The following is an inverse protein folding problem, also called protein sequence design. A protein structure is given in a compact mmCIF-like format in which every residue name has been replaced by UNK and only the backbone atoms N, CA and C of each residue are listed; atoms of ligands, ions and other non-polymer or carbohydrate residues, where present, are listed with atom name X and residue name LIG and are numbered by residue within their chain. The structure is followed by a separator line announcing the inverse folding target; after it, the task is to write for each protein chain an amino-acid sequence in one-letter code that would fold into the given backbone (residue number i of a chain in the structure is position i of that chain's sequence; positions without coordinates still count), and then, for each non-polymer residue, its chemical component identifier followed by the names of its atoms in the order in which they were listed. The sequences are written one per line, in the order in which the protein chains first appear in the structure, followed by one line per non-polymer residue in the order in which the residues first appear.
data_IF_059839360006
#
_entry.id   IF_059839360006
#
_cell.length_a   1.000
_cell.length_b   1.000
_cell.length_c   1.000
_cell.angle_alpha   90.00
_cell.angle_beta   90.00
_cell.angle_gamma   90.00
#
_symmetry.space_group_name_H-M   'P 1'
#
loop_
_entity.id
_entity.type
_entity.pdbx_description
1 polymer ?
#
# COMPACT_ATOMS: atom_id res chain seq x y z
N UNK A 1 -10.58 -0.35 16.11
CA UNK A 1 -9.66 -1.25 15.80
C UNK A 1 -9.67 -2.23 14.54
N UNK A 2 -8.95 -1.74 13.83
CA UNK A 2 -8.62 -2.76 12.25
C UNK A 2 -8.17 -3.68 12.86
N UNK A 3 -8.66 -5.04 12.21
CA UNK A 3 -7.94 -6.21 12.62
C UNK A 3 -6.99 -6.57 11.34
N UNK A 4 -5.68 -5.99 12.45
CA UNK A 4 -4.53 -6.20 11.12
C UNK A 4 -4.82 -7.64 10.58
N UNK A 5 -4.64 -7.21 10.04
CA UNK A 5 -5.13 -8.84 9.35
C UNK A 5 -4.05 -9.05 9.98
N UNK A 6 -2.82 -9.40 9.96
CA UNK A 6 -2.76 -10.01 10.24
C UNK A 6 -2.87 -10.74 10.90
N UNK A 7 -4.26 -10.53 11.29
CA UNK A 7 -4.07 -11.02 11.91
C UNK A 7 -3.63 -12.75 12.38
N UNK A 8 -3.64 -13.66 11.39
CA UNK A 8 -3.50 -15.05 12.09
C UNK A 8 -2.63 -14.87 13.23
N UNK A 9 -1.64 -13.67 13.91
CA UNK A 9 -0.22 -14.60 13.82
C UNK A 9 0.69 -13.56 15.05
N UNK A 10 -0.60 -12.87 15.33
CA UNK A 10 0.38 -11.45 16.11
C UNK A 10 1.36 -12.16 17.13
N UNK A 11 2.63 -11.74 16.85
CA UNK A 11 3.72 -11.55 18.10
C UNK A 11 3.64 -10.53 19.26
N UNK A 12 3.78 -10.85 20.47
CA UNK A 12 4.12 -10.18 21.49
C UNK A 12 5.51 -10.42 22.21
N UNK A 13 6.49 -9.18 22.82
CA UNK A 13 5.67 -7.82 22.44
C UNK A 13 6.05 -7.19 21.03
N UNK A 14 4.95 -6.23 20.77
CA UNK A 14 5.09 -5.95 19.74
C UNK A 14 5.38 -4.70 19.30
N UNK A 15 6.09 -3.66 18.50
CA UNK A 15 6.18 -2.41 18.34
C UNK A 15 5.47 -2.16 16.62
N UNK A 16 4.40 -2.20 16.53
CA UNK A 16 3.96 -2.03 15.13
C UNK A 16 4.23 -1.08 13.96
N UNK A 17 3.80 -0.75 12.97
CA UNK A 17 4.07 -0.08 11.88
C UNK A 17 4.57 -0.77 10.45
N UNK A 18 4.52 -0.55 9.49
CA UNK A 18 5.29 -0.80 8.31
C UNK A 18 5.45 0.57 7.32
N UNK A 19 4.88 1.74 7.87
CA UNK A 19 5.19 2.98 6.73
C UNK A 19 6.34 3.92 7.36
N UNK A 20 7.39 3.73 7.34
CA UNK A 20 8.71 4.23 7.70
C UNK A 20 9.02 5.50 7.02
N UNK A 21 9.09 6.55 7.64
CA UNK A 21 10.39 7.63 6.40
C UNK A 21 11.25 7.87 8.22
N UNK A 22 12.39 7.96 7.48
CA UNK A 22 13.49 8.04 8.63
C UNK A 22 14.51 8.77 7.99
N UNK A 23 15.88 9.28 9.45
CA UNK A 23 17.09 9.47 8.89
C UNK A 23 18.11 8.69 9.19
N UNK A 24 18.69 8.34 7.91
CA UNK A 24 19.52 7.24 8.08
C UNK A 24 20.98 7.91 9.43
N UNK A 25 20.59 7.05 10.29
CA UNK A 25 21.96 7.62 11.12
C UNK A 25 22.83 6.78 11.02
N UNK A 26 22.85 5.60 10.99
CA UNK A 26 24.42 5.12 11.14
C UNK A 26 24.06 4.06 9.56
N UNK A 27 25.42 3.68 9.18
CA UNK A 27 25.21 2.51 7.83
C UNK A 27 26.33 1.59 8.73
N UNK A 28 26.12 0.11 8.05
CA UNK A 28 27.29 -1.07 8.06
C UNK A 28 28.31 -0.61 6.96
N UNK A 29 29.39 -1.56 7.84
CA UNK A 29 30.58 -0.97 6.60
C UNK A 29 30.31 -1.43 4.99
N UNK A 30 29.33 -2.75 5.20
CA UNK A 30 29.62 -2.87 3.41
C UNK A 30 28.31 -2.34 2.53
N UNK A 31 27.75 -1.11 3.30
CA UNK A 31 26.57 -0.49 2.60
C UNK A 31 27.12 0.66 2.28
N UNK A 32 26.70 0.48 0.39
CA UNK A 32 27.38 1.57 -0.83
C UNK A 32 26.17 2.56 -0.81
N UNK A 33 24.74 2.10 -0.68
CA UNK A 33 23.94 2.50 -1.27
C UNK A 33 23.19 3.72 0.01
N UNK A 34 23.49 4.20 0.78
CA UNK A 34 23.21 4.88 1.83
C UNK A 34 24.12 5.43 2.89
N UNK A 35 24.13 7.08 3.10
CA UNK A 35 24.86 7.44 4.33
C UNK A 35 24.49 7.91 4.87
N UNK A 36 24.98 7.94 6.24
CA UNK A 36 24.66 9.05 7.05
C UNK A 36 23.35 10.45 6.85
N UNK A 37 22.46 10.67 6.95
CA UNK A 37 21.87 12.19 6.77
C UNK A 37 20.94 11.81 5.49
N UNK A 38 21.13 10.62 4.89
CA UNK A 38 19.88 10.09 3.86
C UNK A 38 18.76 10.09 3.60
N UNK A 39 17.85 10.63 3.53
CA UNK A 39 16.59 10.19 3.74
C UNK A 39 16.22 8.61 3.00
N UNK A 40 15.28 7.43 3.99
CA UNK A 40 15.09 6.37 3.83
C UNK A 40 13.63 5.51 4.65
N UNK A 41 13.11 5.04 3.71
CA UNK A 41 11.74 4.42 3.89
C UNK A 41 11.97 3.14 4.07
N UNK A 42 11.02 2.34 5.45
CA UNK A 42 10.68 1.04 5.27
C UNK A 42 9.57 0.30 4.66
N UNK A 43 9.38 -0.85 4.04
CA UNK A 43 7.69 -0.80 3.87
C UNK A 43 6.85 -2.06 4.28
N UNK A 44 6.40 -2.73 3.80
CA UNK A 44 6.20 -3.98 4.46
C UNK A 44 6.85 -5.22 5.22
N UNK A 45 8.20 -5.00 3.81
CA UNK A 45 9.22 -6.60 4.79
C UNK A 45 10.36 -5.77 5.11
N UNK A 46 11.19 -6.74 5.06
CA UNK A 46 12.53 -6.24 5.82
C UNK A 46 13.65 -7.47 5.15
N UNK A 47 12.69 -9.07 4.91
CA UNK A 47 13.83 -9.18 4.60
C UNK A 47 12.92 -10.62 3.47
N UNK A 48 14.15 -11.60 2.73
CA UNK A 48 13.17 -12.92 2.09
C UNK A 48 14.66 -13.60 2.08
N UNK A 49 14.34 -14.71 1.57
CA UNK A 49 15.33 -16.24 1.17
C UNK A 49 16.67 -15.86 0.83
N UNK A 50 16.24 -14.71 -0.34
CA UNK A 50 17.53 -14.01 -1.32
C UNK A 50 18.08 -14.70 -2.45
N UNK A 51 17.09 -16.59 -2.37
CA UNK A 51 18.11 -17.68 -3.08
C UNK A 51 17.16 -18.13 -4.15
N UNK A 52 15.55 -18.36 -4.09
CA UNK A 52 14.68 -18.68 -5.05
C UNK A 52 14.06 -17.77 -5.87
N UNK A 53 13.67 -18.39 -7.30
CA UNK A 53 13.77 -17.51 -8.47
C UNK A 53 13.02 -16.59 -7.90
N UNK A 54 11.86 -16.25 -8.07
CA UNK A 54 11.43 -14.83 -6.99
C UNK A 54 12.32 -13.97 -6.41
N UNK A 55 12.88 -14.60 -5.32
CA UNK A 55 13.94 -13.23 -5.08
C UNK A 55 15.01 -12.86 -5.78
N UNK A 56 15.58 -13.82 -6.82
CA UNK A 56 16.58 -13.73 -7.85
C UNK A 56 16.14 -12.80 -9.27
N UNK A 57 15.17 -12.48 -9.29
CA UNK A 57 14.28 -11.68 -10.17
C UNK A 57 13.49 -10.26 -9.63
N UNK A 58 14.06 -10.20 -8.30
CA UNK A 58 13.57 -8.86 -7.59
C UNK A 58 12.66 -8.69 -7.70
N UNK A 59 11.65 -10.02 -6.93
CA UNK A 59 10.42 -10.18 -6.87
C UNK A 59 10.24 -10.71 -5.22
N UNK A 60 11.09 -10.06 -4.33
CA UNK A 60 10.87 -10.59 -3.34
C UNK A 60 9.67 -11.16 -2.48
N UNK A 61 8.64 -10.26 -2.89
CA UNK A 61 6.71 -9.75 -2.12
C UNK A 61 6.40 -11.73 -2.69
N UNK A 62 7.22 -12.14 -3.45
CA UNK A 62 7.03 -13.59 -3.73
C UNK A 62 7.35 -14.59 -3.25
N UNK A 63 8.50 -14.27 -2.05
CA UNK A 63 9.65 -15.07 -1.68
C UNK A 63 8.88 -16.59 -1.72
N UNK A 64 9.13 -17.45 -1.86
CA UNK A 64 8.63 -19.01 -1.59
C UNK A 64 8.71 -19.59 -0.53
N UNK A 65 9.97 -18.62 0.55
CA UNK A 65 9.88 -19.33 1.27
C UNK A 65 9.20 -18.03 2.46
N UNK A 66 8.54 -17.40 2.13
CA UNK A 66 7.67 -16.43 2.81
C UNK A 66 8.69 -15.45 3.13
N UNK A 67 8.18 -13.86 2.69
CA UNK A 67 8.72 -12.35 3.00
C UNK A 67 8.97 -12.46 4.35
N UNK A 68 10.10 -11.53 5.21
CA UNK A 68 9.47 -11.56 6.47
C UNK A 68 9.27 -9.83 6.65
N UNK A 69 8.31 -10.12 7.48
CA UNK A 69 7.57 -8.73 7.93
C UNK A 69 8.34 -7.61 9.05
N UNK A 70 7.85 -6.77 8.35
CA UNK A 70 8.53 -5.48 8.96
C UNK A 70 8.57 -5.01 10.39
N UNK A 71 6.97 -5.67 11.02
CA UNK A 71 6.73 -5.98 12.32
C UNK A 71 5.68 -7.71 12.69
N UNK A 72 6.16 -8.33 13.88
CA UNK A 72 5.21 -9.60 13.87
C UNK A 72 5.82 -10.48 13.30
N UNK A 73 7.43 -10.53 12.73
CA UNK A 73 7.79 -11.29 11.52
C UNK A 73 8.83 -12.54 12.51
N UNK A 74 9.44 -13.43 12.37
CA UNK A 74 10.34 -13.93 12.97
C UNK A 74 11.92 -14.30 12.13
N UNK A 75 12.74 -13.41 12.56
CA UNK A 75 13.99 -13.83 11.61
C UNK A 75 14.59 -15.13 12.03
N UNK A 76 15.70 -15.43 10.70
CA UNK A 76 16.48 -16.65 11.11
C UNK A 76 16.91 -16.88 12.56
N UNK A 77 17.37 -16.10 12.92
CA UNK A 77 17.90 -16.46 14.30
C UNK A 77 17.12 -16.42 15.67
N UNK A 78 15.23 -16.17 15.36
CA UNK A 78 14.41 -16.16 15.61
C UNK A 78 14.08 -14.78 16.76
N UNK A 79 14.64 -14.00 16.23
CA UNK A 79 13.90 -12.66 16.75
C UNK A 79 13.03 -12.22 16.44
N UNK A 80 11.71 -11.24 17.40
CA UNK A 80 11.07 -11.12 16.73
C UNK A 80 10.77 -9.16 16.11
N UNK A 81 10.67 -8.97 14.85
CA UNK A 81 10.69 -7.91 14.06
C UNK A 81 10.34 -6.89 14.40
N UNK A 82 10.41 -5.61 14.77
CA UNK A 82 9.47 -4.44 15.18
C UNK A 82 9.23 -3.34 14.20
N UNK A 83 8.34 -2.97 14.37
CA UNK A 83 7.96 -1.94 13.28
C UNK A 83 8.46 -0.44 13.81
N UNK A 84 7.94 0.69 12.53
CA UNK A 84 7.76 1.79 12.82
C UNK A 84 7.40 3.14 14.08
N UNK A 85 6.93 2.39 15.20
CA UNK A 85 6.08 2.66 16.49
C UNK A 85 7.28 3.11 17.29
N UNK A 86 8.78 3.36 16.91
CA UNK A 86 9.69 3.28 17.74
C UNK A 86 10.54 4.76 17.06
N UNK A 87 11.88 4.50 17.71
CA UNK A 87 12.58 6.14 17.71
C UNK A 87 13.57 5.94 16.59
N UNK A 88 13.80 4.20 16.11
CA UNK A 88 15.00 3.74 15.10
C UNK A 88 14.53 2.63 15.28
N UNK A 89 14.83 1.90 14.12
CA UNK A 89 15.07 0.65 13.32
C UNK A 89 16.45 0.65 12.87
N UNK A 90 16.74 -0.75 12.73
CA UNK A 90 17.80 -1.36 11.87
C UNK A 90 17.16 -2.25 10.66
N UNK A 91 17.67 -2.11 10.01
CA UNK A 91 16.98 -2.85 8.30
C UNK A 91 18.28 -3.23 7.78
N UNK A 92 18.54 -4.31 6.91
CA UNK A 92 18.97 -4.15 5.39
C UNK A 92 18.91 -3.53 4.49
N UNK A 93 19.93 -2.81 4.12
CA UNK A 93 20.17 -1.68 3.02
C UNK A 93 19.13 -2.39 1.57
N UNK A 94 18.99 -3.69 1.30
CA UNK A 94 18.32 -4.04 0.38
C UNK A 94 16.70 -4.04 0.02
N UNK A 95 16.78 -3.56 1.65
CA UNK A 95 14.66 -3.42 2.12
C UNK A 95 14.66 -2.07 2.54
N UNK A 96 15.76 -1.18 2.25
CA UNK A 96 15.28 0.01 2.53
C UNK A 96 14.97 0.76 1.11
N UNK A 97 14.57 1.86 1.09
CA UNK A 97 14.27 3.03 0.42
C UNK A 97 14.47 3.82 -0.09
N UNK A 98 15.19 4.91 -0.71
CA UNK A 98 15.50 6.01 -1.44
C UNK A 98 14.46 6.91 -1.80
N UNK A 99 14.42 7.75 -0.42
CA UNK A 99 12.88 8.72 -0.28
C UNK A 99 13.40 10.55 -0.67
N UNK A 100 12.95 10.26 -1.96
CA UNK A 100 13.17 12.03 -2.60
C UNK A 100 12.98 12.99 -1.54
N UNK A 101 14.07 14.04 -1.11
CA UNK A 101 13.95 15.30 -0.41
C UNK A 101 12.95 16.17 -1.05
N UNK A 102 12.14 16.11 -1.73
CA UNK A 102 10.98 16.86 -2.20
C UNK A 102 9.94 16.29 -1.45
N UNK A 103 9.81 15.15 -1.39
CA UNK A 103 8.50 14.55 -0.13
C UNK A 103 8.46 15.23 1.24
N UNK A 104 7.75 15.40 1.42
CA UNK A 104 7.64 15.55 3.29
C UNK A 104 7.35 14.45 3.72
N UNK A 105 8.25 14.19 4.88
CA UNK A 105 8.03 12.69 5.74
C UNK A 105 6.73 12.10 5.83
N UNK A 106 6.08 12.84 6.28
CA UNK A 106 4.37 12.30 6.34
C UNK A 106 3.78 11.90 5.13
N UNK A 107 4.34 13.00 3.88
CA UNK A 107 3.84 12.28 2.51
C UNK A 107 4.28 11.31 1.84
N UNK A 108 5.55 10.72 2.35
CA UNK A 108 5.80 9.81 1.80
C UNK A 108 5.50 8.29 2.50
N UNK A 109 5.62 8.11 3.93
CA UNK A 109 5.54 7.31 4.75
C UNK A 109 4.24 6.36 4.24
N UNK A 110 2.79 6.91 4.09
CA UNK A 110 1.87 5.99 3.70
C UNK A 110 2.02 5.75 1.92
N UNK A 111 2.86 6.16 1.12
CA UNK A 111 3.55 5.74 -0.29
C UNK A 111 4.16 4.11 -0.04
N UNK A 112 5.03 3.75 1.08
CA UNK A 112 5.33 2.51 1.61
C UNK A 112 4.47 1.51 1.96
N UNK A 113 3.05 1.59 1.91
CA UNK A 113 2.15 0.46 1.81
C UNK A 113 1.02 0.57 0.94
N UNK A 114 0.22 1.79 1.34
CA UNK A 114 -1.49 1.58 0.72
C UNK A 114 -0.81 2.91 -0.56
N UNK A 115 0.08 3.01 -0.85
CA UNK A 115 0.43 3.82 -1.86
C UNK A 115 0.95 2.72 -3.19
N UNK A 116 2.23 2.02 -2.70
CA UNK A 116 2.89 0.55 -3.64
C UNK A 116 1.50 -0.36 -3.97
N UNK A 117 0.65 -0.72 -3.00
CA UNK A 117 -0.39 -1.23 -3.07
C UNK A 117 -1.20 -0.61 -3.92
N UNK A 118 -1.52 0.31 -4.30
CA UNK A 118 -2.72 0.78 -5.52
C UNK A 118 -2.30 1.02 -6.66
N UNK A 119 -0.73 1.53 -6.24
CA UNK A 119 0.34 1.69 -7.90
C UNK A 119 0.30 0.39 -8.64
N UNK A 120 0.58 -0.59 -7.53
CA UNK A 120 1.34 -1.66 -8.69
C UNK A 120 0.42 -2.25 -9.85
N UNK A 121 -1.10 -2.81 -9.05
CA UNK A 121 -2.13 -2.76 -10.01
C UNK A 121 -2.20 -1.82 -11.34
N UNK A 122 -2.23 -0.90 -10.99
CA UNK A 122 -2.89 0.74 -12.21
C UNK A 122 -1.60 0.29 -12.55
N UNK A 123 -0.25 -0.08 -13.01
CA UNK A 123 1.41 0.05 -13.53
C UNK A 123 1.15 -1.33 -14.37
N UNK A 124 0.77 -2.52 -13.99
CA UNK A 124 1.33 -3.68 -14.40
C UNK A 124 0.08 -3.67 -15.35
N UNK A 125 -1.52 -3.17 -15.11
CA UNK A 125 -2.23 -3.32 -15.90
C UNK A 125 -2.34 -2.01 -17.08
N UNK A 126 -1.72 -1.59 -17.11
CA UNK A 126 -1.39 -0.22 -18.46
C UNK A 126 -2.40 0.59 -17.92
N UNK A 127 -2.93 1.00 -16.38
CA UNK A 127 -4.20 2.38 -16.39
C UNK A 127 -3.71 3.00 -16.62
N UNK A 128 -4.68 4.24 -17.30
CA UNK A 128 -4.20 5.65 -17.85
C UNK A 128 -5.40 6.12 -18.11
N UNK A 129 -5.00 7.34 -19.05
CA UNK A 129 -5.81 8.30 -19.60
C UNK A 129 -7.09 7.28 -20.20
N UNK A 130 -6.94 6.50 -20.73
CA UNK A 130 -8.14 6.24 -21.50
C UNK A 130 -9.17 5.36 -21.45
N UNK A 131 -9.25 4.58 -19.67
CA UNK A 131 -9.51 3.74 -18.67
C UNK A 131 -10.31 4.53 -17.60
N UNK A 132 -11.78 3.80 -17.50
CA UNK A 132 -12.68 4.35 -16.70
C UNK A 132 -12.29 3.49 -15.48
N UNK A 133 -11.92 3.86 -13.93
CA UNK A 133 -11.29 3.21 -13.23
C UNK A 133 -12.93 3.47 -12.10
N UNK A 134 -13.04 2.15 -11.30
CA UNK A 134 -13.84 2.80 -10.06
C UNK A 134 -12.89 2.23 -9.13
N UNK A 135 -12.77 3.29 -7.85
CA UNK A 135 -12.18 2.56 -6.45
C UNK A 135 -13.87 2.28 -5.73
N UNK A 136 -13.36 0.90 -5.18
CA UNK A 136 -14.49 0.50 -3.93
C UNK A 136 -13.80 1.44 -2.85
N UNK A 137 -14.43 2.19 -2.20
CA UNK A 137 -14.15 2.63 -0.61
C UNK A 137 -13.37 3.88 -0.78
N UNK A 138 -13.47 4.32 0.43
CA UNK A 138 -12.30 5.73 0.05
C UNK A 138 -11.82 5.59 1.87
N UNK A 139 -10.85 5.22 2.11
CA UNK A 139 -10.28 4.65 3.13
C UNK A 139 -9.00 4.96 3.06
N UNK A 140 -7.47 4.40 3.65
CA UNK A 140 -6.40 4.59 3.42
C UNK A 140 -5.89 4.05 1.81
N UNK A 141 -6.59 3.27 1.92
CA UNK A 141 -5.67 2.61 0.32
C UNK A 141 -6.64 3.37 -0.84
N UNK A 142 -8.16 3.82 -0.29
CA UNK A 142 -8.52 4.33 -1.44
C UNK A 142 -8.70 5.37 -1.82
N UNK A 143 -8.16 6.28 -0.61
CA UNK A 143 -7.76 7.81 -0.70
C UNK A 143 -6.63 7.55 -1.33
N UNK A 144 -5.37 6.81 -1.70
CA UNK A 144 -3.74 6.45 -2.47
C UNK A 144 -4.34 6.11 -3.48
N UNK A 145 -5.06 5.51 -4.08
CA UNK A 145 -6.30 4.65 -4.88
C UNK A 145 -6.14 5.83 -6.27
N UNK A 146 -7.21 7.21 -5.69
CA UNK A 146 -7.99 7.84 -6.28
C UNK A 146 -6.50 9.07 -6.85
N UNK A 147 -5.83 9.46 -5.89
CA UNK A 147 -4.85 10.26 -6.30
C UNK A 147 -3.92 9.34 -6.99
N UNK A 148 -2.97 8.92 -6.99
CA UNK A 148 -2.61 7.61 -7.63
C UNK A 148 -3.19 8.10 -9.35
N UNK A 149 -4.57 7.67 -9.67
CA UNK A 149 -5.08 6.85 -11.05
C UNK A 149 -5.08 8.23 -11.59
N UNK A 150 -5.56 9.42 -10.41
CA UNK A 150 -5.92 10.46 -11.41
C UNK A 150 -4.31 11.42 -11.57
N UNK A 151 -3.50 11.02 -11.07
CA UNK A 151 -2.30 11.30 -11.98
C UNK A 151 -1.87 10.76 -13.02
N UNK A 152 -2.42 9.53 -13.09
CA UNK A 152 -2.09 8.54 -14.59
C UNK A 152 -3.14 9.05 -15.36
N UNK A 153 -4.30 9.91 -14.98
CA UNK A 153 -4.89 10.44 -15.91
C UNK A 153 -6.13 9.79 -16.64
N UNK A 154 -6.33 8.45 -15.60
CA UNK A 154 -7.46 7.95 -15.30
C UNK A 154 -9.08 8.65 -14.98
N UNK A 155 -9.66 8.43 -15.73
CA UNK A 155 -11.57 8.64 -15.45
C UNK A 155 -11.81 7.62 -13.86
N UNK A 156 -11.77 8.94 -12.79
CA UNK A 156 -12.19 8.12 -11.23
C UNK A 156 -13.30 7.89 -10.77
N UNK A 157 -14.21 6.77 -10.50
CA UNK A 157 -15.49 6.97 -9.78
C UNK A 157 -15.13 6.17 -8.48
N UNK A 158 -15.17 7.27 -7.54
CA UNK A 158 -15.22 6.68 -5.93
C UNK A 158 -16.94 5.67 -5.64
N UNK A 159 -16.75 4.69 -5.74
CA UNK A 159 -17.92 4.11 -5.27
C UNK A 159 -18.18 3.47 -3.66
N UNK A 160 -19.04 4.17 -3.12
CA UNK A 160 -18.68 4.56 -1.35
C UNK A 160 -20.32 3.70 -0.89
N UNK A 161 -20.75 3.19 0.51
CA UNK A 161 -21.76 3.35 1.14
C UNK A 161 -22.62 4.34 1.24
N UNK A 162 -21.15 5.82 1.90
CA UNK A 162 -21.50 7.09 3.05
C UNK A 162 -21.63 7.77 1.80
N UNK A 163 -22.55 8.68 1.63
CA UNK A 163 -22.46 10.11 0.95
C UNK A 163 -21.56 11.13 1.40
N UNK A 164 -21.00 11.24 2.85
CA UNK A 164 -20.24 11.99 3.59
C UNK A 164 -18.63 12.00 3.30
N UNK A 165 -18.78 10.83 2.31
CA UNK A 165 -17.55 10.69 1.41
C UNK A 165 -17.29 11.51 0.55
N UNK A 166 -17.82 11.80 -0.38
CA UNK A 166 -18.17 12.51 -1.45
C UNK A 166 -17.56 13.61 -1.82
N UNK A 167 -17.19 14.65 -0.58
CA UNK A 167 -16.93 15.87 -0.67
C UNK A 167 -15.38 15.67 -0.87
N UNK A 168 -14.83 14.69 -0.08
CA UNK A 168 -13.46 14.20 0.35
C UNK A 168 -13.05 13.91 -1.29
N UNK A 169 -13.90 12.72 -2.14
CA UNK A 169 -13.18 11.94 -3.25
C UNK A 169 -13.32 13.12 -4.18
N UNK A 170 -14.10 13.76 -4.58
CA UNK A 170 -14.22 15.15 -4.96
C UNK A 170 -12.47 15.88 -4.77
N UNK A 171 -12.30 16.12 -4.07
CA UNK A 171 -11.42 17.23 -3.51
C UNK A 171 -10.35 16.13 -3.81
N UNK A 172 -9.98 14.84 -3.88
CA UNK A 172 -8.54 13.95 -3.94
C UNK A 172 -8.83 13.86 -5.70
N UNK A 173 -9.52 14.11 -6.32
CA UNK A 173 -9.73 14.10 -7.99
C UNK A 173 -10.45 13.05 -8.46
N UNK A 174 -11.55 12.53 -7.72
CA UNK A 174 -12.33 11.36 -7.85
C UNK A 174 -13.37 12.25 -9.42
N UNK A 175 -13.68 11.95 -10.55
CA UNK A 175 -14.44 12.43 -11.32
C UNK A 175 -15.78 12.44 -11.19
N UNK A 176 -16.12 11.45 -10.64
CA UNK A 176 -17.48 10.98 -10.86
C UNK A 176 -17.04 10.28 -8.83
N UNK A 177 -18.67 9.97 -8.09
CA UNK A 177 -18.80 9.48 -7.05
C UNK A 177 -20.20 9.27 -6.82
N UNK A 178 -20.61 7.83 -6.85
CA UNK A 178 -21.74 7.04 -6.44
C UNK A 178 -22.10 6.26 -4.74
N UNK A 179 -23.30 6.12 -4.92
CA UNK A 179 -23.60 5.67 -3.59
C UNK A 179 -23.83 4.05 -3.46
N UNK A 180 -23.15 3.08 -3.09
CA UNK A 180 -23.79 1.83 -3.83
C UNK A 180 -24.76 1.47 -2.54
N UNK A 181 -25.27 2.12 -1.78
CA UNK A 181 -26.12 1.46 -1.05
C UNK A 181 -27.66 1.93 -1.59
N UNK A 182 -27.46 2.98 -2.23
CA UNK A 182 -29.15 3.36 -3.22
C UNK A 182 -29.29 2.33 -4.29
N UNK A 183 -30.62 1.48 -4.10
CA UNK A 183 -30.88 0.82 -4.88
C UNK A 183 -30.80 1.07 -6.26
N UNK A 184 -30.29 0.01 -7.18
CA UNK A 184 -30.68 0.62 -8.73
C UNK A 184 -28.90 1.40 -9.00
N UNK A 185 -28.52 1.61 -8.07
CA UNK A 185 -26.78 2.39 -8.53
C UNK A 185 -25.90 1.50 -9.22
N UNK A 186 -25.49 0.02 -8.52
CA UNK A 186 -24.70 -1.02 -9.30
C UNK A 186 -25.54 -0.90 -10.92
N UNK A 187 -26.51 -1.43 -10.83
CA UNK A 187 -27.22 -1.78 -12.02
C UNK A 187 -26.81 -0.87 -13.06
N UNK A 188 -27.13 0.53 -13.06
CA UNK A 188 -26.77 1.65 -13.91
C UNK A 188 -25.17 1.65 -14.11
N UNK A 189 -24.47 0.86 -13.30
CA UNK A 189 -22.64 0.93 -14.20
C UNK A 189 -22.65 -0.22 -14.37
N UNK A 190 -23.36 -1.10 -14.48
CA UNK A 190 -23.07 -2.64 -14.74
C UNK A 190 -22.18 -2.06 -16.83
N UNK A 191 -21.41 -2.84 -16.60
CA UNK A 191 -20.24 -2.57 -18.04
C UNK A 191 -19.52 -1.19 -17.90
N UNK A 192 -19.77 -0.03 -17.20
CA UNK A 192 -19.05 1.03 -17.30
C UNK A 192 -17.92 1.16 -16.80
N UNK A 193 -17.21 0.34 -15.93
CA UNK A 193 -15.36 0.52 -15.79
C UNK A 193 -14.69 -0.10 -16.82
N UNK A 194 -13.49 0.27 -16.73
CA UNK A 194 -12.61 -1.18 -17.39
C UNK A 194 -11.78 -1.52 -16.46
N UNK A 195 -11.73 -1.13 -15.35
CA UNK A 195 -10.90 -1.59 -13.60
C UNK A 195 -11.90 -1.48 -12.89
N UNK A 196 -11.68 -2.25 -11.73
CA UNK A 196 -12.12 -2.01 -10.33
C UNK A 196 -11.20 -2.35 -9.69
N UNK A 197 -10.68 -1.19 -8.41
CA UNK A 197 -10.00 -1.13 -7.56
C UNK A 197 -11.20 -1.64 -6.25
N UNK A 198 -11.01 -2.64 -5.43
CA UNK A 198 -11.73 -2.90 -4.32
C UNK A 198 -10.51 -2.74 -3.23
N UNK A 199 -11.10 -1.33 -2.07
CA UNK A 199 -10.40 -1.35 -0.76
C UNK A 199 -10.92 -1.80 0.54
N UNK A 200 -11.99 -2.57 -0.05
CA UNK A 200 -12.79 -2.28 1.28
C UNK A 200 -12.46 -3.73 1.99
N UNK A 201 -11.76 -4.05 3.40
CA UNK A 201 -11.91 -4.88 4.35
C UNK A 201 -13.26 -5.49 4.77
N UNK A 202 -14.11 -4.72 4.95
CA UNK A 202 -15.52 -5.09 5.47
C UNK A 202 -16.21 -6.22 4.46
N UNK A 203 -16.63 -7.21 5.14
CA UNK A 203 -17.62 -8.52 4.39
C UNK A 203 -18.40 -7.21 3.12
N UNK A 204 -18.56 -8.03 1.89
CA UNK A 204 -19.46 -7.22 1.12
C UNK A 204 -19.42 -7.87 -0.51
N UNK A 205 -20.44 -7.90 -0.95
CA UNK A 205 -20.71 -8.48 -2.00
C UNK A 205 -19.91 -8.27 -3.38
N UNK A 206 -19.12 -8.94 -4.08
CA UNK A 206 -17.94 -9.13 -4.82
C UNK A 206 -18.33 -9.18 -6.41
N UNK A 207 -19.73 -9.95 -6.40
CA UNK A 207 -20.10 -10.26 -7.51
C UNK A 207 -21.09 -8.96 -8.00
N UNK A 208 -21.86 -8.57 -6.53
CA UNK A 208 -22.60 -6.85 -7.01
C UNK A 208 -21.27 -5.87 -7.68
N UNK A 209 -20.16 -6.20 -8.24
CA UNK A 209 -19.39 -5.39 -8.44
C UNK A 209 -18.77 -5.82 -10.34
N UNK A 210 -18.74 -7.05 -10.03
CA UNK A 210 -18.46 -7.77 -11.76
C UNK A 210 -19.20 -8.08 -12.53
N UNK A 211 -20.38 -7.96 -12.20
CA UNK A 211 -21.62 -8.38 -13.37
C UNK A 211 -22.11 -6.91 -14.26
#
# INVERSE_FOLDING_TARGET
MGRXXXXGGALFPMFPGHEIVGTVARVGKEVKTFKTGDRAGVGCFVDSCRSCDACKEGQEQYCEAGMLLTYSGRDQAGHITQGGYSNQIVVDAQYALRIPQALSAAGAAPLLCAGITTYSPLRHWGVGKYHKLAVVGLGGLGHMAVKIARALGTEVTVLSTSEKKRQDAMRLGASHFEITSQPGTLAKLQRHFDFIIDTVSAPHDYNALVN
#
